data_IF_713958146260
#
_entry.id   IF_713958146260
#
_cell.length_a   1.000
_cell.length_b   1.000
_cell.length_c   1.000
_cell.angle_alpha   90.00
_cell.angle_beta   90.00
_cell.angle_gamma   90.00
#
_symmetry.space_group_name_H-M   'P 1'
#
loop_
_entity.id
_entity.type
_entity.pdbx_description
1 polymer ?
#
# COMPACT_ATOMS: atom_id res chain seq x y z
N UNK A 1 5.82 -49.95 14.91
CA UNK A 1 5.99 -48.14 15.48
C UNK A 1 6.96 -47.95 14.37
N UNK A 2 7.79 -48.27 13.14
CA UNK A 2 8.49 -48.17 12.13
C UNK A 2 7.70 -47.25 10.91
N UNK A 3 6.40 -47.89 10.67
CA UNK A 3 5.49 -47.45 9.89
C UNK A 3 4.96 -46.25 9.66
N UNK A 4 4.86 -45.90 11.00
CA UNK A 4 4.24 -44.69 10.75
C UNK A 4 5.21 -43.68 10.86
N UNK A 5 6.28 -43.51 11.15
CA UNK A 5 7.54 -42.79 11.09
C UNK A 5 7.86 -42.45 9.27
N UNK A 6 8.34 -43.82 8.59
CA UNK A 6 8.12 -43.24 7.06
C UNK A 6 7.02 -42.71 6.17
N UNK A 7 5.52 -43.48 6.58
CA UNK A 7 4.51 -42.84 6.42
C UNK A 7 4.37 -40.98 6.35
N UNK A 8 4.98 -40.57 7.60
CA UNK A 8 4.97 -38.99 8.12
C UNK A 8 5.93 -38.10 6.78
N UNK A 9 7.14 -39.23 7.02
CA UNK A 9 8.14 -38.43 6.45
C UNK A 9 8.02 -38.28 4.59
N UNK A 10 7.28 -39.88 4.32
CA UNK A 10 6.56 -39.19 2.79
C UNK A 10 5.69 -38.37 2.08
N UNK A 11 4.71 -38.60 3.11
CA UNK A 11 3.27 -36.90 3.49
C UNK A 11 3.92 -35.93 3.35
N UNK A 12 4.87 -35.50 4.36
CA UNK A 12 5.57 -34.67 4.36
C UNK A 12 6.67 -33.62 2.95
N UNK A 13 7.19 -34.78 2.15
CA UNK A 13 7.92 -34.67 0.97
C UNK A 13 7.33 -34.60 -0.11
N UNK A 14 6.10 -35.18 -0.49
CA UNK A 14 5.03 -34.90 -1.15
C UNK A 14 4.16 -33.34 -0.88
N UNK A 15 4.06 -33.06 0.12
CA UNK A 15 2.75 -31.86 1.07
C UNK A 15 4.78 -30.39 0.51
N UNK A 16 5.71 -30.70 0.93
CA UNK A 16 6.42 -30.12 0.56
C UNK A 16 6.67 -29.51 -0.67
N UNK A 17 7.36 -30.75 -1.58
CA UNK A 17 7.10 -30.47 -2.91
C UNK A 17 6.42 -30.00 -3.76
N UNK A 18 4.59 -30.12 -3.46
CA UNK A 18 3.68 -29.68 -4.13
C UNK A 18 3.47 -28.14 -3.36
N UNK A 19 4.05 -27.96 -2.27
CA UNK A 19 3.91 -26.32 -1.71
C UNK A 19 5.48 -25.57 -2.91
N UNK A 20 6.15 -26.02 -2.86
CA UNK A 20 7.70 -25.16 -3.44
C UNK A 20 6.52 -25.30 -5.15
N UNK A 21 6.34 -26.07 -5.81
CA UNK A 21 5.42 -25.94 -6.82
C UNK A 21 4.82 -24.97 -6.91
N UNK A 22 3.70 -24.79 -5.75
CA UNK A 22 2.71 -23.69 -5.96
C UNK A 22 3.36 -22.06 -5.75
N UNK A 23 5.09 -22.08 -6.02
CA UNK A 23 5.32 -20.56 -5.63
C UNK A 23 5.24 -20.02 -7.34
N UNK A 24 5.62 -20.76 -8.35
CA UNK A 24 5.58 -20.73 -9.46
C UNK A 24 4.16 -19.89 -9.79
N UNK A 25 3.09 -20.05 -9.61
CA UNK A 25 1.59 -19.78 -9.87
C UNK A 25 0.99 -18.39 -9.08
N UNK A 26 1.63 -18.44 -7.62
CA UNK A 26 1.73 -17.49 -6.85
C UNK A 26 2.65 -16.03 -7.34
N UNK A 27 3.84 -16.40 -7.95
CA UNK A 27 4.37 -15.39 -8.54
C UNK A 27 3.43 -14.60 -9.29
N UNK A 28 3.04 -15.50 -10.51
CA UNK A 28 2.62 -15.37 -11.48
C UNK A 28 1.23 -14.41 -10.89
N UNK A 29 0.62 -14.84 -10.06
CA UNK A 29 -1.02 -14.39 -9.27
C UNK A 29 -0.68 -13.01 -8.77
N UNK A 30 1.03 -12.78 -8.10
CA UNK A 30 1.55 -11.03 -7.71
C UNK A 30 1.34 -10.31 -8.64
N UNK A 31 1.96 -10.79 -9.92
CA UNK A 31 1.99 -9.82 -11.07
C UNK A 31 0.96 -9.77 -11.79
N UNK A 32 -0.14 -10.16 -11.35
CA UNK A 32 -1.51 -10.00 -12.24
C UNK A 32 -2.27 -8.50 -11.72
N UNK A 33 -2.08 -7.79 -13.02
CA UNK A 33 -2.83 -6.75 -12.66
C UNK A 33 -4.26 -6.40 -13.14
N UNK A 34 -4.92 -7.39 -12.69
CA UNK A 34 -6.34 -7.73 -12.68
C UNK A 34 -7.35 -8.67 -11.78
N UNK A 35 -8.22 -8.21 -11.22
CA UNK A 35 -8.77 -9.73 -10.52
C UNK A 35 -9.46 -10.75 -11.18
N UNK A 36 -9.10 -10.74 -12.83
CA UNK A 36 -9.73 -11.94 -13.18
C UNK A 36 -8.16 -12.36 -13.73
N UNK A 37 -7.19 -12.15 -13.33
CA UNK A 37 -5.87 -12.45 -13.53
C UNK A 37 -5.12 -13.09 -12.31
N UNK A 38 -6.43 -12.34 -11.06
CA UNK A 38 -5.87 -13.41 -9.73
C UNK A 38 -6.69 -14.69 -9.79
N UNK A 39 -7.95 -14.25 -10.30
CA UNK A 39 -9.01 -15.56 -10.27
C UNK A 39 -8.15 -16.58 -11.18
N UNK A 40 -7.68 -16.61 -12.08
CA UNK A 40 -6.43 -17.70 -13.07
C UNK A 40 -5.77 -18.06 -12.19
N UNK A 41 -4.94 -17.51 -11.64
CA UNK A 41 -3.28 -17.99 -10.87
C UNK A 41 -4.32 -18.87 -9.33
N UNK A 42 -5.39 -18.83 -9.02
CA UNK A 42 -5.94 -19.63 -8.13
C UNK A 42 -6.58 -20.61 -8.77
N UNK A 43 -7.12 -20.82 -9.75
CA UNK A 43 -7.62 -21.77 -10.60
C UNK A 43 -6.04 -22.63 -11.27
N UNK A 44 -4.98 -21.66 -11.72
CA UNK A 44 -3.39 -22.73 -11.88
C UNK A 44 -3.04 -23.42 -10.99
N UNK A 45 -2.73 -22.34 -9.28
CA UNK A 45 -2.88 -23.40 -8.43
C UNK A 45 -3.28 -24.67 -8.40
N UNK A 46 -4.84 -24.99 -7.84
CA UNK A 46 -5.51 -26.05 -8.00
C UNK A 46 -5.03 -26.94 -9.05
N UNK A 47 -4.96 -26.40 -10.76
CA UNK A 47 -4.10 -27.33 -11.32
C UNK A 47 -3.12 -27.72 -11.32
N UNK A 48 -2.29 -26.81 -10.57
CA UNK A 48 -0.46 -27.83 -10.22
C UNK A 48 -1.08 -28.55 -8.81
N UNK A 49 -1.58 -28.13 -8.33
CA UNK A 49 -1.79 -29.27 -6.73
C UNK A 49 -2.62 -30.46 -7.41
N UNK A 50 -3.03 -30.71 -8.01
CA UNK A 50 -4.25 -31.70 -8.53
C UNK A 50 -3.07 -32.55 -9.51
N UNK A 51 -2.28 -31.94 -10.69
CA UNK A 51 -1.25 -32.54 -11.35
C UNK A 51 -0.29 -33.27 -10.76
N UNK A 52 0.19 -32.38 -9.54
CA UNK A 52 1.22 -33.06 -8.58
C UNK A 52 0.88 -34.30 -8.09
N UNK A 53 -0.14 -34.45 -7.50
CA UNK A 53 -1.02 -35.08 -6.80
C UNK A 53 -1.02 -36.74 -7.49
N UNK A 54 -1.88 -36.30 -8.84
CA UNK A 54 -1.82 -37.34 -9.71
C UNK A 54 -0.74 -38.12 -10.29
N UNK A 55 0.27 -36.95 -10.33
CA UNK A 55 1.60 -37.51 -11.12
C UNK A 55 2.36 -38.72 -9.64
N UNK A 56 2.51 -38.16 -8.49
CA UNK A 56 2.56 -38.94 -7.38
C UNK A 56 1.31 -40.40 -7.08
N UNK A 57 0.13 -40.37 -7.49
CA UNK A 57 -0.75 -41.08 -6.95
C UNK A 57 -0.06 -42.90 -7.23
N UNK A 58 0.15 -43.41 -8.31
CA UNK A 58 0.81 -44.39 -8.34
C UNK A 58 2.02 -45.23 -7.18
N UNK A 59 2.86 -44.16 -7.14
CA UNK A 59 3.58 -44.15 -5.95
C UNK A 59 3.20 -44.11 -4.50
N UNK A 60 2.57 -43.36 -4.04
CA UNK A 60 2.02 -42.85 -2.65
C UNK A 60 0.73 -42.96 -2.92
N UNK A 61 -0.13 -43.79 -2.05
CA UNK A 61 -1.61 -43.75 -2.13
C UNK A 61 -1.91 -42.64 -1.18
N UNK A 62 -2.60 -41.71 -1.30
CA UNK A 62 -3.66 -40.55 -0.90
C UNK A 62 -2.11 -39.14 -1.22
N UNK A 63 -1.32 -38.81 -2.24
CA UNK A 63 -0.74 -37.95 -2.90
C UNK A 63 -1.82 -36.91 -2.89
N UNK A 64 -2.71 -37.13 -4.18
CA UNK A 64 -3.76 -35.96 -4.27
C UNK A 64 -4.59 -35.66 -3.14
N UNK A 65 -5.10 -36.49 -1.95
CA UNK A 65 -5.63 -35.24 -0.80
C UNK A 65 -4.44 -34.66 -0.23
N UNK A 66 -3.45 -34.88 -0.05
CA UNK A 66 -2.16 -34.44 0.45
C UNK A 66 -1.92 -32.90 0.07
N UNK A 67 -1.31 -33.04 -1.65
CA UNK A 67 -1.39 -31.92 -2.12
C UNK A 67 -2.61 -30.97 -2.59
N UNK A 68 -4.00 -31.36 -2.17
CA UNK A 68 -4.83 -30.56 -1.79
C UNK A 68 -5.00 -29.98 -0.90
N UNK A 69 -4.55 -30.40 0.54
CA UNK A 69 -4.59 -29.92 1.89
C UNK A 69 -3.30 -29.33 2.08
N UNK A 70 -2.19 -29.24 1.67
CA UNK A 70 -0.90 -28.30 1.18
C UNK A 70 -1.52 -27.18 0.50
N UNK A 71 -2.25 -27.13 -0.89
CA UNK A 71 -2.63 -26.02 -1.38
C UNK A 71 -3.89 -25.11 -0.11
N UNK A 72 -4.65 -25.84 0.28
CA UNK A 72 -5.51 -25.15 1.27
C UNK A 72 -4.75 -24.50 2.37
N UNK A 73 -4.07 -25.30 2.89
CA UNK A 73 -2.78 -24.25 4.17
C UNK A 73 -2.28 -23.03 3.31
N UNK A 74 -1.30 -23.09 2.22
CA UNK A 74 -0.53 -22.39 1.31
C UNK A 74 -1.25 -21.37 1.14
N UNK A 75 -2.06 -20.96 0.48
CA UNK A 75 -3.19 -19.93 0.29
C UNK A 75 -3.54 -18.77 1.43
N UNK A 76 -4.18 -19.20 2.11
CA UNK A 76 -4.63 -18.47 3.36
C UNK A 76 -2.94 -18.03 4.25
N UNK A 77 -1.88 -18.96 4.23
CA UNK A 77 -0.61 -18.40 5.02
C UNK A 77 0.12 -17.71 3.93
N UNK A 78 0.08 -17.59 3.06
CA UNK A 78 0.39 -16.37 1.82
C UNK A 78 -0.16 -15.23 2.13
N UNK A 79 -1.53 -15.30 2.33
CA UNK A 79 -2.29 -14.35 2.38
C UNK A 79 -2.30 -13.73 3.20
N UNK A 80 -2.36 -14.06 5.05
CA UNK A 80 -1.82 -13.43 5.80
C UNK A 80 -0.45 -13.09 5.56
N UNK A 81 0.61 -13.55 5.43
CA UNK A 81 2.09 -13.77 5.15
C UNK A 81 1.66 -11.74 4.60
N UNK A 82 1.55 -11.58 3.40
CA UNK A 82 1.19 -10.48 2.34
C UNK A 82 0.59 -9.31 2.94
N UNK A 83 -1.14 -9.90 3.94
CA UNK A 83 -1.52 -8.80 4.83
C UNK A 83 -0.84 -8.06 5.74
N UNK A 84 0.42 -8.65 6.37
CA UNK A 84 1.34 -8.63 7.86
C UNK A 84 2.40 -7.84 7.34
N UNK A 85 3.11 -8.23 6.04
CA UNK A 85 4.60 -8.13 5.92
C UNK A 85 4.22 -6.77 4.43
N UNK A 86 3.53 -7.45 3.39
CA UNK A 86 3.08 -6.43 2.36
C UNK A 86 4.29 -7.19 2.05
N UNK A 87 3.84 -6.45 0.31
CA UNK A 87 4.82 -6.99 -0.84
C UNK A 87 6.28 -6.69 -1.11
N UNK A 88 7.13 -7.17 -1.42
CA UNK A 88 8.59 -6.99 -1.62
C UNK A 88 8.82 -6.05 -2.68
N UNK A 89 10.22 -5.45 -3.22
CA UNK A 89 10.54 -5.05 -4.23
C UNK A 89 9.78 -5.79 -5.77
N UNK A 90 10.13 -6.60 -5.73
CA UNK A 90 9.26 -7.77 -7.33
C UNK A 90 8.86 -8.65 -6.80
N UNK A 91 7.21 -9.01 -7.20
CA UNK A 91 6.23 -10.41 -7.25
C UNK A 91 7.50 -11.54 -7.22
N UNK A 92 8.19 -11.80 -7.81
CA UNK A 92 9.30 -13.29 -7.75
C UNK A 92 10.14 -12.93 -6.48
N UNK A 93 10.65 -11.94 -6.10
CA UNK A 93 11.56 -11.94 -4.52
C UNK A 93 9.84 -12.05 -3.62
N UNK A 94 8.75 -11.22 -3.55
CA UNK A 94 8.10 -11.54 -2.85
C UNK A 94 7.22 -12.69 -2.73
N UNK A 95 7.11 -13.92 -4.08
CA UNK A 95 6.56 -15.14 -3.96
C UNK A 95 8.08 -16.21 -3.31
N UNK A 96 9.18 -15.96 -3.40
CA UNK A 96 9.91 -16.55 -2.72
C UNK A 96 10.44 -16.28 -1.08
N UNK A 97 9.93 -14.90 -1.05
CA UNK A 97 10.28 -15.19 0.42
C UNK A 97 9.38 -15.06 1.28
N UNK A 98 8.38 -15.45 1.03
CA UNK A 98 6.85 -15.53 1.70
C UNK A 98 6.57 -16.90 1.22
N UNK A 99 6.53 -17.22 0.04
CA UNK A 99 6.27 -18.97 -0.23
C UNK A 99 7.36 -19.97 0.28
N UNK A 100 8.85 -19.73 0.14
CA UNK A 100 9.43 -20.94 0.80
C UNK A 100 9.26 -21.12 2.10
N UNK A 101 9.02 -20.08 3.11
CA UNK A 101 8.39 -20.31 4.78
C UNK A 101 6.72 -20.86 4.44
N UNK A 102 6.03 -19.98 3.87
CA UNK A 102 4.72 -20.78 3.70
C UNK A 102 4.47 -22.64 3.19
N UNK A 103 5.20 -22.77 2.49
CA UNK A 103 5.11 -24.17 1.55
C UNK A 103 5.62 -24.81 2.76
N UNK A 104 6.64 -24.74 3.87
CA UNK A 104 7.16 -25.02 4.73
C UNK A 104 5.91 -25.58 6.01
N UNK A 105 5.37 -24.71 6.28
CA UNK A 105 4.37 -24.21 7.42
C UNK A 105 3.27 -25.21 6.81
N UNK A 106 2.54 -24.89 5.52
CA UNK A 106 1.93 -25.65 4.73
C UNK A 106 1.87 -27.24 4.68
N UNK A 107 3.11 -27.69 4.05
CA UNK A 107 3.73 -28.58 4.73
C UNK A 107 3.45 -29.35 5.73
N UNK A 108 4.08 -28.89 6.90
CA UNK A 108 3.73 -29.69 8.41
C UNK A 108 2.41 -29.18 8.72
N UNK A 109 1.27 -28.56 8.32
CA UNK A 109 0.07 -28.61 8.82
C UNK A 109 -1.04 -29.69 7.43
N UNK A 110 -0.44 -30.13 6.61
CA UNK A 110 -1.36 -30.90 5.48
C UNK A 110 -0.59 -31.91 6.26
N UNK A 111 0.60 -32.31 6.79
CA UNK A 111 1.06 -33.96 7.19
C UNK A 111 0.23 -34.01 8.23
N UNK A 112 0.28 -33.07 9.29
CA UNK A 112 -0.32 -33.41 10.73
C UNK A 112 -1.44 -33.91 10.52
N UNK A 113 -2.54 -32.54 9.93
CA UNK A 113 -4.08 -32.78 9.34
C UNK A 113 -4.54 -34.34 9.11
N UNK A 114 -3.31 -34.78 8.23
CA UNK A 114 -3.91 -35.91 7.63
C UNK A 114 -3.31 -37.36 8.49
N UNK A 115 -2.78 -37.33 9.02
CA UNK A 115 -2.77 -37.68 10.10
C UNK A 115 -3.44 -38.09 11.54
N UNK A 116 -3.70 -36.69 11.49
CA UNK A 116 -4.71 -36.39 13.06
C UNK A 116 -6.20 -36.98 12.86
N UNK A 117 -6.17 -37.56 11.37
CA UNK A 117 -7.74 -37.77 10.91
C UNK A 117 -7.98 -39.47 10.50
N UNK A 118 -6.59 -39.80 10.67
CA UNK A 118 -6.37 -41.02 10.55
C UNK A 118 -7.18 -41.68 9.12
N UNK A 119 -7.29 -40.78 7.77
CA UNK A 119 -7.42 -41.19 6.57
C UNK A 119 -6.79 -42.14 6.46
N UNK A 120 -7.47 -43.38 6.05
CA UNK A 120 -7.42 -44.55 5.24
C UNK A 120 -7.08 -44.14 3.79
N UNK A 121 -5.93 -44.33 3.05
CA UNK A 121 -5.41 -43.99 1.78
C UNK A 121 -6.46 -44.06 0.87
N UNK A 122 -6.76 -42.81 0.40
CA UNK A 122 -7.60 -42.69 -0.41
C UNK A 122 -9.00 -42.00 -0.78
N UNK A 123 -10.38 -42.19 -1.02
CA UNK A 123 -11.55 -41.07 -0.97
C UNK A 123 -11.59 -39.90 0.00
N UNK A 124 -11.44 -40.45 0.85
CA UNK A 124 -11.97 -39.47 2.31
C UNK A 124 -10.83 -38.42 2.56
N UNK A 125 -9.30 -38.99 2.27
CA UNK A 125 -8.55 -37.70 1.81
C UNK A 125 -8.80 -36.60 0.94
N UNK A 126 -9.47 -37.27 -0.12
CA UNK A 126 -10.01 -36.22 -1.38
C UNK A 126 -11.20 -35.79 -1.17
N UNK A 127 -12.03 -36.08 -0.44
CA UNK A 127 -13.14 -35.61 -0.67
C UNK A 127 -12.62 -33.78 1.19
N UNK A 128 -12.23 -34.49 2.18
CA UNK A 128 -11.62 -33.12 3.38
C UNK A 128 -10.81 -32.30 2.53
N UNK A 129 -9.21 -32.85 1.79
CA UNK A 129 -8.90 -31.96 0.68
C UNK A 129 -9.65 -31.14 -0.37
N UNK A 130 -10.20 -31.39 -0.77
CA UNK A 130 -11.61 -30.55 -1.26
C UNK A 130 -12.38 -29.54 -1.07
N UNK A 131 -13.32 -29.85 0.08
CA UNK A 131 -13.89 -29.05 0.97
C UNK A 131 -12.89 -27.95 1.65
N UNK A 132 -11.57 -28.67 2.17
CA UNK A 132 -10.75 -27.24 2.64
C UNK A 132 -10.10 -26.55 1.54
N UNK A 133 -9.98 -27.08 0.55
CA UNK A 133 -9.47 -26.45 -0.44
C UNK A 133 -10.96 -25.12 -1.07
N UNK A 134 -11.95 -25.76 -0.97
CA UNK A 134 -12.84 -24.23 -1.38
C UNK A 134 -13.25 -23.73 -0.49
N UNK A 135 -13.08 -23.96 0.89
CA UNK A 135 -13.32 -22.90 1.96
C UNK A 135 -12.12 -22.04 1.92
N UNK A 136 -10.81 -22.69 1.27
CA UNK A 136 -9.56 -21.63 1.24
C UNK A 136 -9.66 -20.41 0.01
N UNK A 137 -10.32 -21.87 -0.80
CA UNK A 137 -10.13 -19.79 -1.91
C UNK A 137 -11.52 -19.52 -1.89
N UNK A 138 -12.76 -19.57 -1.13
CA UNK A 138 -13.65 -18.83 -0.85
C UNK A 138 -13.09 -17.59 -0.08
N UNK A 139 -12.23 -17.81 0.92
CA UNK A 139 -11.83 -17.23 1.72
C UNK A 139 -10.75 -15.91 1.57
N UNK A 140 -9.96 -16.35 0.75
CA UNK A 140 -9.07 -15.64 -0.62
C UNK A 140 -9.93 -14.88 -1.58
N UNK A 141 -10.65 -15.58 -2.12
CA UNK A 141 -12.07 -14.96 -3.21
C UNK A 141 -12.64 -13.49 -2.27
N UNK A 142 -13.28 -14.09 -1.28
CA UNK A 142 -13.69 -12.53 -0.36
C UNK A 142 -12.36 -12.06 -0.01
N UNK A 143 -11.52 -12.10 0.75
CA UNK A 143 -10.56 -11.10 0.81
C UNK A 143 -10.02 -10.43 -0.19
N UNK A 144 -10.17 -11.16 -1.44
CA UNK A 144 -10.12 -10.28 -3.07
C UNK A 144 -11.23 -9.29 -3.46
N UNK A 145 -12.24 -9.76 -3.42
CA UNK A 145 -13.29 -9.06 -2.86
C UNK A 145 -13.18 -7.55 -3.24
N UNK A 146 -13.64 -6.54 -4.77
CA UNK A 146 -13.82 -5.59 -4.98
C UNK A 146 -13.57 -4.53 -3.89
N UNK A 147 -14.01 -4.49 -2.63
CA UNK A 147 -14.16 -4.12 -1.92
C UNK A 147 -13.05 -4.05 -0.35
N UNK A 148 -12.23 -5.27 -0.94
CA UNK A 148 -10.78 -5.48 -0.27
C UNK A 148 -9.43 -4.93 -1.43
N UNK A 149 -10.09 -5.53 -2.36
CA UNK A 149 -8.67 -4.83 -3.65
C UNK A 149 -8.90 -3.62 -3.56
N UNK A 150 -9.41 -2.61 -3.87
CA UNK A 150 -9.45 -1.18 -3.83
C UNK A 150 -8.68 -0.76 -2.24
N UNK A 151 -8.82 -1.51 -1.37
CA UNK A 151 -8.20 -0.86 -0.42
C UNK A 151 -6.71 -1.11 -0.10
N UNK A 152 -6.39 -2.61 -1.09
CA UNK A 152 -4.81 -3.22 -1.53
C UNK A 152 -4.30 -2.38 -2.34
N UNK A 153 -5.06 -1.61 -3.71
CA UNK A 153 -4.12 -0.76 -4.17
C UNK A 153 -4.08 0.56 -3.87
N UNK A 154 -4.94 1.00 -3.28
CA UNK A 154 -5.14 2.20 -1.95
C UNK A 154 -4.03 2.09 -1.41
N UNK A 155 -3.75 1.05 -0.32
CA UNK A 155 -2.04 0.80 0.12
C UNK A 155 -1.03 0.94 -0.72
N UNK A 156 -1.22 0.25 -1.49
CA UNK A 156 0.09 0.61 -2.69
C UNK A 156 0.32 1.51 -3.10
N UNK A 157 -0.87 2.44 -3.61
CA UNK A 157 -0.68 3.74 -3.90
C UNK A 157 0.05 4.30 -2.87
N UNK A 158 -0.66 4.72 -1.81
CA UNK A 158 0.16 5.32 -0.70
C UNK A 158 1.85 4.90 -0.13
N UNK A 159 1.67 3.68 -0.12
CA UNK A 159 2.92 3.17 -0.06
C UNK A 159 4.42 3.59 -1.11
N UNK A 160 3.79 3.40 -2.36
CA UNK A 160 4.65 4.08 -3.29
C UNK A 160 5.26 5.49 -3.72
N UNK A 161 4.01 6.38 -3.24
CA UNK A 161 3.63 7.68 -3.32
C UNK A 161 4.96 8.40 -1.84
N UNK A 162 4.34 7.65 -0.61
CA UNK A 162 5.51 7.97 0.69
C UNK A 162 6.84 7.43 0.05
N UNK A 163 7.21 6.40 -0.50
CA UNK A 163 8.22 6.18 -0.58
C UNK A 163 9.34 6.83 -1.83
N UNK A 164 8.80 7.48 -3.01
CA UNK A 164 8.96 8.46 -3.73
C UNK A 164 9.51 9.45 -3.35
N UNK A 165 8.37 10.52 -2.11
CA UNK A 165 8.26 11.47 -1.14
C UNK A 165 9.81 11.40 -0.28
N UNK A 166 9.69 10.48 0.88
CA UNK A 166 10.79 10.21 1.51
C UNK A 166 12.24 9.71 0.81
N UNK A 167 12.37 9.60 -0.59
CA UNK A 167 13.25 9.32 -1.42
C UNK A 167 13.92 10.59 -1.79
N UNK A 168 12.34 11.72 -1.85
CA UNK A 168 13.18 12.68 -2.32
C UNK A 168 13.30 13.99 -1.57
N UNK A 169 13.18 13.20 -0.05
CA UNK A 169 13.59 13.81 1.25
C UNK A 169 12.63 14.94 1.77
N UNK A 170 11.35 14.62 1.18
CA UNK A 170 10.32 15.85 1.58
C UNK A 170 10.20 15.17 3.06
N UNK A 171 9.70 16.40 3.89
CA UNK A 171 9.18 16.47 5.45
C UNK A 171 7.73 16.59 5.15
N UNK A 172 7.18 15.26 6.28
CA UNK A 172 5.68 15.60 6.37
C UNK A 172 5.32 16.86 7.10
N UNK A 173 4.81 17.55 6.92
CA UNK A 173 4.86 18.93 7.37
C UNK A 173 3.10 19.59 6.99
N UNK A 174 2.73 19.58 8.65
CA UNK A 174 1.19 20.18 8.60
C UNK A 174 0.89 21.49 8.69
N UNK A 175 0.65 22.84 8.32
CA UNK A 175 0.93 24.01 9.39
C UNK A 175 -0.76 23.95 9.31
N UNK A 176 -1.03 24.52 10.66
CA UNK A 176 -2.34 24.51 11.58
C UNK A 176 -2.85 26.05 11.34
N UNK A 177 -4.01 26.29 10.19
CA UNK A 177 -4.23 27.86 10.07
C UNK A 177 -5.98 27.69 10.73
N UNK A 178 -5.84 28.58 11.58
CA UNK A 178 -7.22 29.22 11.89
C UNK A 178 -8.02 29.68 11.33
N UNK A 179 -9.25 28.83 11.03
CA UNK A 179 -10.58 28.82 10.56
C UNK A 179 -10.26 27.98 9.69
N UNK A 180 -9.43 27.15 9.12
CA UNK A 180 -9.33 26.30 7.94
C UNK A 180 -8.87 25.03 8.13
N UNK A 181 -9.91 23.90 7.67
CA UNK A 181 -9.29 22.54 7.54
C UNK A 181 -8.98 21.90 6.60
N UNK A 182 -8.09 20.64 6.33
CA UNK A 182 -7.92 20.15 4.87
C UNK A 182 -9.12 20.03 4.51
N UNK A 183 -9.37 20.72 3.21
CA UNK A 183 -10.23 19.92 2.29
C UNK A 183 -9.99 18.19 1.72
N UNK A 184 -10.76 17.56 1.34
CA UNK A 184 -11.10 16.31 1.77
C UNK A 184 -9.61 16.19 0.51
N UNK A 185 -8.59 15.16 1.06
CA UNK A 185 -7.43 14.50 0.38
C UNK A 185 -6.29 15.36 0.23
N UNK A 186 -4.53 15.28 0.66
CA UNK A 186 -3.84 15.91 0.09
C UNK A 186 -3.51 15.46 -1.53
N UNK A 187 -3.60 15.89 -2.46
CA UNK A 187 -3.33 15.21 -3.63
C UNK A 187 -1.74 15.41 -3.65
N UNK A 188 -1.43 13.89 -4.28
CA UNK A 188 0.24 14.43 -4.84
C UNK A 188 0.40 14.25 -6.28
N UNK A 189 0.59 15.99 -6.93
CA UNK A 189 1.38 15.42 -8.02
C UNK A 189 2.52 14.85 -8.96
N UNK A 190 2.25 13.96 -9.35
CA UNK A 190 3.30 12.87 -9.50
C UNK A 190 4.52 13.82 -10.26
N UNK A 191 4.10 14.59 -10.89
CA UNK A 191 5.23 15.67 -12.01
C UNK A 191 6.18 16.33 -10.94
N UNK A 192 5.37 16.57 -9.81
CA UNK A 192 6.35 17.39 -8.94
C UNK A 192 7.34 16.49 -7.74
N UNK A 193 8.27 17.00 -7.54
CA UNK A 193 8.98 16.20 -6.21
C UNK A 193 8.35 16.25 -5.04
N UNK A 194 7.25 16.79 -4.53
CA UNK A 194 6.62 17.71 -3.62
C UNK A 194 5.14 17.09 -3.35
N UNK A 195 4.16 17.34 -2.47
CA UNK A 195 3.17 17.40 -2.34
C UNK A 195 2.52 18.97 -1.75
N UNK A 196 1.00 18.52 -2.04
CA UNK A 196 -0.04 20.26 -2.03
C UNK A 196 -0.98 19.61 -1.15
N UNK A 197 -1.49 20.17 -0.05
CA UNK A 197 -2.24 20.38 0.98
C UNK A 197 -3.49 21.65 0.20
N UNK A 198 -4.79 21.11 0.15
CA UNK A 198 -5.97 22.26 -0.13
C UNK A 198 -6.34 22.52 0.92
N UNK A 199 -6.62 23.52 2.24
CA UNK A 199 -6.88 24.13 3.33
C UNK A 199 -8.48 24.86 2.71
N UNK A 200 -9.67 24.32 3.29
CA UNK A 200 -10.60 24.92 3.25
C UNK A 200 -11.47 25.81 4.43
N UNK A 201 -12.06 26.68 4.24
CA UNK A 201 -12.47 27.37 5.23
C UNK A 201 -13.65 26.27 6.52
N UNK A 202 -14.05 26.24 7.68
CA UNK A 202 -14.36 25.50 8.66
C UNK A 202 -15.78 25.56 8.60
N UNK A 203 -16.55 24.81 7.75
CA UNK A 203 -17.75 24.34 7.92
C UNK A 203 -18.77 25.03 6.66
N UNK A 204 -18.28 25.00 5.88
CA UNK A 204 -18.61 25.41 4.25
C UNK A 204 -18.54 24.33 3.26
N UNK A 205 -20.02 23.96 2.38
CA UNK A 205 -19.61 22.73 1.22
C UNK A 205 -18.19 23.36 0.34
N UNK A 206 -17.55 22.62 -0.17
CA UNK A 206 -16.37 23.08 -0.96
C UNK A 206 -16.32 23.45 -2.02
N UNK A 207 -18.16 24.02 -2.81
CA UNK A 207 -18.01 24.66 -4.28
C UNK A 207 -18.05 26.20 -3.77
N UNK A 208 -17.27 26.28 -3.87
CA UNK A 208 -17.17 27.95 -4.35
C UNK A 208 -16.74 28.78 -3.17
N UNK A 209 -16.20 28.45 -2.53
CA UNK A 209 -15.33 29.28 -1.14
C UNK A 209 -13.71 29.15 -1.00
N UNK A 210 -13.35 30.27 -0.40
CA UNK A 210 -12.22 30.78 0.04
C UNK A 210 -11.41 29.35 -0.09
N UNK A 211 -10.19 29.05 -0.13
CA UNK A 211 -9.66 28.17 -0.27
C UNK A 211 -7.81 28.54 -0.06
N UNK A 212 -6.84 28.02 0.94
CA UNK A 212 -5.92 28.02 0.72
C UNK A 212 -4.96 26.85 0.13
N UNK A 213 -4.32 26.87 -1.12
CA UNK A 213 -2.96 25.32 -1.58
C UNK A 213 -1.87 25.89 -0.71
N UNK A 214 -1.34 24.73 0.21
CA UNK A 214 0.28 24.79 0.47
C UNK A 214 0.98 23.76 -0.49
N UNK A 215 1.58 24.31 -0.94
CA UNK A 215 2.53 22.98 -1.59
C UNK A 215 3.77 23.08 -1.21
N UNK A 216 4.01 21.73 -0.86
CA UNK A 216 5.53 21.13 -0.05
C UNK A 216 6.34 20.68 -0.52
N UNK A 217 7.50 21.69 -0.99
CA UNK A 217 8.56 21.20 -1.42
C UNK A 217 10.13 20.41 -1.60
N UNK A 218 10.81 19.46 -1.89
CA UNK A 218 11.60 19.08 -1.48
C UNK A 218 12.86 19.70 -0.91
N UNK A 219 13.57 18.95 -0.50
CA UNK A 219 14.87 19.89 0.64
C UNK A 219 15.72 20.82 -0.28
N UNK A 220 15.52 21.96 -0.49
CA UNK A 220 16.48 23.08 -1.33
C UNK A 220 17.88 22.67 -1.27
N UNK A 221 18.70 22.61 -2.37
CA UNK A 221 20.04 22.43 -2.45
C UNK A 221 20.46 24.17 -1.68
N UNK A 222 21.38 24.12 -1.17
CA UNK A 222 22.47 25.83 -0.44
C UNK A 222 22.39 26.86 -1.71
N UNK A 223 22.21 25.92 -3.42
CA UNK A 223 22.22 26.91 -4.84
C UNK A 223 20.66 27.23 -4.94
N UNK A 224 19.79 26.80 -4.80
CA UNK A 224 18.31 27.10 -5.39
C UNK A 224 17.70 27.58 -3.93
N UNK A 225 18.10 27.61 -2.64
CA UNK A 225 17.88 28.21 -1.17
C UNK A 225 18.52 29.68 -1.88
N UNK A 226 19.89 30.20 -2.00
CA UNK A 226 20.13 31.32 -2.71
C UNK A 226 19.01 32.10 -3.90
N UNK A 227 19.31 31.18 -5.06
CA UNK A 227 17.89 31.59 -6.12
C UNK A 227 16.71 31.40 -5.85
N UNK A 228 16.00 31.41 -4.69
CA UNK A 228 14.55 31.49 -4.23
C UNK A 228 14.25 32.48 -3.70
N UNK A 229 15.40 33.32 -2.77
CA UNK A 229 15.66 34.42 -2.32
C UNK A 229 15.81 35.75 -3.08
N UNK A 230 16.15 35.23 -4.32
CA UNK A 230 16.42 36.38 -5.27
C UNK A 230 14.84 36.35 -6.68
N UNK A 231 14.20 35.27 -5.72
CA UNK A 231 12.98 35.87 -6.78
C UNK A 231 11.97 37.23 -6.50
N UNK A 232 12.66 37.81 -5.20
CA UNK A 232 11.91 39.10 -4.66
C UNK A 232 12.69 40.44 -5.37
N UNK A 233 13.89 40.32 -6.53
CA UNK A 233 14.70 41.28 -7.43
C UNK A 233 13.86 41.54 -8.54
N UNK A 234 13.03 40.82 -9.51
CA UNK A 234 12.60 40.92 -10.54
C UNK A 234 11.64 41.96 -10.35
N UNK A 235 11.44 42.99 -10.02
CA UNK A 235 10.28 44.14 -9.80
C UNK A 235 9.26 44.39 -10.51
N UNK A 236 8.09 43.53 -10.73
CA UNK A 236 7.39 43.12 -10.92
C UNK A 236 6.54 42.56 -10.04
N UNK A 237 6.54 41.99 -8.66
CA UNK A 237 6.02 41.50 -7.59
C UNK A 237 6.55 42.32 -6.57
N UNK A 238 5.15 42.79 -4.91
CA UNK A 238 5.89 43.04 -4.43
C UNK A 238 6.39 42.03 -3.01
N UNK A 239 7.37 42.04 -2.81
CA UNK A 239 7.99 41.36 -1.79
C UNK A 239 7.90 42.09 -0.09
N UNK A 240 7.48 41.74 0.60
CA UNK A 240 7.65 41.54 1.96
C UNK A 240 8.66 41.05 3.01
N UNK A 241 9.40 41.06 3.19
CA UNK A 241 9.63 39.93 3.85
C UNK A 241 9.36 40.75 5.10
N UNK A 242 8.80 39.47 5.91
CA UNK A 242 8.68 40.06 7.92
C UNK A 242 9.85 39.66 8.73
N UNK A 243 9.78 40.67 9.42
CA UNK A 243 10.62 40.09 10.52
C UNK A 243 10.91 38.54 11.44
N UNK A 244 9.81 37.83 11.20
CA UNK A 244 9.56 36.52 11.57
C UNK A 244 10.11 35.30 10.64
N UNK A 245 10.57 35.82 9.49
CA UNK A 245 11.49 34.83 8.24
C UNK A 245 11.07 34.15 7.03
N UNK A 246 9.23 34.86 6.87
CA UNK A 246 8.50 34.40 6.16
C UNK A 246 8.46 35.37 4.83
N UNK A 247 8.07 35.29 3.64
CA UNK A 247 8.05 36.14 2.50
C UNK A 247 6.57 36.44 1.96
N UNK A 248 5.81 37.37 2.10
CA UNK A 248 4.87 37.40 1.37
C UNK A 248 4.80 38.06 -0.24
N UNK A 249 4.19 37.33 -1.01
CA UNK A 249 4.27 37.58 -2.44
C UNK A 249 3.39 38.55 -3.21
N UNK A 250 2.83 39.44 -3.34
CA UNK A 250 1.66 40.13 -3.90
C UNK A 250 2.55 40.36 -5.73
N UNK A 251 1.22 39.70 -6.78
CA UNK A 251 1.38 40.95 -7.83
C UNK A 251 0.20 40.85 -8.58
N UNK A 252 -0.13 42.36 -9.43
CA UNK A 252 -1.05 42.88 -9.78
C UNK A 252 -1.95 41.84 -10.41
N UNK A 253 -2.81 41.17 -10.29
CA UNK A 253 -3.99 40.26 -10.67
C UNK A 253 -3.52 38.89 -10.81
N UNK A 254 -2.80 38.60 -9.85
CA UNK A 254 -2.83 36.84 -9.04
C UNK A 254 -2.75 37.01 -7.75
N UNK A 255 -3.28 35.61 -7.73
CA UNK A 255 -3.59 35.58 -6.03
C UNK A 255 -2.27 35.62 -4.94
N UNK A 256 -2.18 35.76 -3.78
CA UNK A 256 -1.25 36.13 -2.81
C UNK A 256 -0.91 34.43 -2.62
N UNK A 257 0.58 35.23 -2.74
CA UNK A 257 1.60 33.94 -2.08
C UNK A 257 2.31 34.06 -1.22
N UNK A 258 2.20 33.09 0.30
CA UNK A 258 3.41 33.14 1.16
C UNK A 258 3.99 32.10 1.33
N UNK A 259 5.07 32.40 1.26
CA UNK A 259 6.54 31.31 1.45
C UNK A 259 7.06 31.52 2.74
N UNK A 260 7.22 29.62 3.04
CA UNK A 260 7.87 30.24 4.22
C UNK A 260 9.17 29.13 4.43
N UNK A 261 10.14 29.20 4.96
CA UNK A 261 10.74 27.78 5.06
C UNK A 261 11.45 27.19 6.24
N UNK A 262 11.42 25.91 6.38
CA UNK A 262 11.47 25.26 7.40
C UNK A 262 12.89 24.54 7.70
N UNK A 263 13.76 24.67 8.05
CA UNK A 263 14.79 24.61 7.77
C UNK A 263 15.29 24.06 6.23
N UNK A 264 15.14 23.17 5.45
CA UNK A 264 15.87 23.31 4.29
C UNK A 264 14.31 23.01 3.31
N UNK A 265 12.99 22.69 3.98
CA UNK A 265 11.97 22.60 3.23
C UNK A 265 10.98 23.68 2.77
N UNK A 266 10.93 23.82 1.98
CA UNK A 266 9.86 24.99 1.47
C UNK A 266 8.25 24.68 1.66
N UNK A 267 7.84 25.61 2.59
CA UNK A 267 6.56 25.63 2.00
C UNK A 267 6.11 26.89 1.39
N UNK A 268 4.97 26.79 0.46
CA UNK A 268 4.21 27.74 -0.88
C UNK A 268 2.71 27.96 -0.15
N UNK A 269 2.48 28.89 0.42
CA UNK A 269 0.39 29.19 0.78
C UNK A 269 -0.13 29.86 -0.20
N UNK A 270 -0.91 29.56 -1.57
CA UNK A 270 -1.27 30.25 -2.49
C UNK A 270 -2.82 30.60 -1.76
N UNK A 271 -2.80 31.71 -1.18
CA UNK A 271 -4.33 32.15 -0.85
C UNK A 271 -5.36 32.56 -1.87
N UNK A 272 -6.78 31.29 -2.69
CA UNK A 272 -7.25 31.84 -3.57
C UNK A 272 -8.53 32.26 -2.88
N UNK A 273 -8.97 33.54 -3.48
CA UNK A 273 -9.61 34.71 -2.87
C UNK A 273 -11.24 34.02 -4.06
N UNK A 274 -12.18 33.55 -3.03
CA UNK A 274 -13.35 33.37 -4.10
C UNK A 274 -14.87 34.11 -3.17
N UNK A 275 -15.63 33.67 -2.52
CA UNK A 275 -16.47 33.87 -1.22
C UNK A 275 -16.38 33.63 -0.20
N UNK A 276 -16.05 34.85 0.81
CA UNK A 276 -15.83 34.69 2.25
C UNK A 276 -14.36 35.26 2.31
N UNK A 277 -13.66 35.90 3.84
CA UNK A 277 -12.71 36.24 4.31
C UNK A 277 -11.72 35.57 4.10
N UNK A 278 -10.61 36.13 3.73
CA UNK A 278 -9.27 35.09 3.91
C UNK A 278 -8.72 35.65 5.27
N UNK A 279 -7.97 34.63 5.81
CA UNK A 279 -6.92 34.82 6.69
C UNK A 279 -5.76 36.20 6.28
N UNK A 280 -5.74 36.77 7.37
CA UNK A 280 -4.19 37.98 6.83
C UNK A 280 -2.92 36.68 6.50
N UNK A 281 -2.25 37.15 5.24
CA UNK A 281 -0.91 36.63 5.03
C UNK A 281 0.08 36.57 6.20
N UNK A 282 0.27 37.38 7.18
CA UNK A 282 1.12 37.34 8.21
C UNK A 282 0.92 36.13 9.30
N UNK A 283 -0.96 35.90 9.18
CA UNK A 283 -0.76 34.86 10.12
C UNK A 283 -1.03 33.28 9.65
N UNK A 284 -0.89 33.41 8.31
CA UNK A 284 -0.95 32.32 7.15
C UNK A 284 0.76 32.16 7.76
N UNK A 285 1.60 32.78 7.27
CA UNK A 285 3.62 32.96 7.31
C UNK A 285 4.11 32.33 8.69
N UNK A 286 3.32 32.66 9.74
CA UNK A 286 3.17 32.27 10.99
C UNK A 286 3.22 30.85 11.04
N UNK A 287 1.82 30.22 10.79
CA UNK A 287 1.20 29.42 10.65
C UNK A 287 2.16 27.91 10.19
N UNK A 288 2.78 28.41 8.94
CA UNK A 288 3.47 27.71 7.45
C UNK A 288 4.88 27.50 8.47
N UNK A 289 5.44 28.39 9.69
CA UNK A 289 6.85 28.76 10.35
C UNK A 289 6.44 27.26 12.03
N UNK A 290 5.41 27.35 11.55
CA UNK A 290 5.26 26.04 13.18
C UNK A 290 4.61 24.90 12.63
N UNK A 291 4.53 24.85 11.21
CA UNK A 291 4.32 23.62 10.69
C UNK A 291 5.07 22.42 11.61
N UNK A 292 3.86 21.45 12.10
CA UNK A 292 3.84 20.26 12.85
C UNK A 292 4.55 18.98 11.66
N UNK A 293 5.81 18.52 12.28
CA UNK A 293 6.28 17.34 11.73
C UNK A 293 4.81 16.31 12.31
N UNK A 294 3.77 15.27 11.45
CA UNK A 294 3.34 14.48 11.45
C UNK A 294 3.38 13.38 10.70
N UNK A 295 2.97 11.82 11.22
CA UNK A 295 3.54 10.97 10.28
C UNK A 295 2.54 10.87 8.44
N UNK A 296 3.17 10.29 8.26
CA UNK A 296 2.54 10.32 6.29
C UNK A 296 0.97 9.84 6.45
N UNK A 297 1.09 9.04 7.24
CA UNK A 297 -0.47 8.15 7.79
C UNK A 297 -1.76 9.39 8.01
N UNK A 298 -0.59 10.32 8.84
CA UNK A 298 -2.27 11.20 9.20
C UNK A 298 -2.32 12.26 8.08
N UNK A 299 -1.20 12.18 7.03
CA UNK A 299 -1.34 13.20 5.62
C UNK A 299 -1.86 12.54 4.54
N UNK A 300 -1.51 11.53 4.41
CA UNK A 300 -2.00 10.89 3.08
C UNK A 300 -3.37 9.52 3.72
N UNK A 301 -4.55 10.23 3.26
CA UNK A 301 -5.76 10.10 3.24
C UNK A 301 -6.44 9.49 2.40
N UNK A 302 -6.42 8.11 1.40
CA UNK A 302 -7.65 7.90 0.64
C UNK A 302 -9.01 7.80 0.96
N UNK A 303 -9.81 8.49 0.44
CA UNK A 303 -11.47 8.50 0.54
C UNK A 303 -12.11 7.66 -0.25
N UNK A 304 -12.70 6.45 0.37
CA UNK A 304 -13.75 5.85 -0.58
C UNK A 304 -14.40 6.70 -1.06
N UNK A 305 -14.27 7.50 -2.47
CA UNK A 305 -15.78 7.84 -3.43
C UNK A 305 -16.79 6.96 -3.26
N UNK A 306 -18.02 7.67 -2.35
CA UNK A 306 -19.58 6.73 -2.65
C UNK A 306 -19.59 7.22 -3.83
N UNK A 307 -19.38 6.02 -4.54
CA UNK A 307 -20.79 6.08 -5.86
C UNK A 307 -21.82 4.89 -6.44
#
# INVERSE_FOLDING_TARGET
MNDTAAASSERFLVALGSGLLLIAPLAWTLDATSYVGVLLGLVASLLVAVASGLLLAPALPGSVGTTLMTLAFFSPTVLIALLVLGPASSPTTTALGLGVPAAALSAALATRTALGLNQDQGREGIVTGSILVGLSLALCAVAFAPTAADRLEDARAVASIRAALEGAGVLPLRPDIDGFSPSEEPRVALDSDGYWLDLVANGEDTAGTSSIRVDVGPLLSEADAEIENARCDNGTSTCSETEDGFVVVEEPGRDTEVVATIGRTRLEATLYQREGDLPDPDDVGRALLDADLVDWDGLLRIVETAD
#
